data_IF_168330707633
#
_entry.id   IF_168330707633
#
_cell.length_a   1.000
_cell.length_b   1.000
_cell.length_c   1.000
_cell.angle_alpha   90.00
_cell.angle_beta   90.00
_cell.angle_gamma   90.00
#
_symmetry.space_group_name_H-M   'P 1'
#
loop_
_entity.id
_entity.type
_entity.pdbx_description
1 polymer ?
#
# COMPACT_ATOMS: atom_id res chain seq x y z
N UNK A 1 -5.45 5.09 36.56
CA UNK A 1 -5.96 6.20 35.33
C UNK A 1 -6.59 5.21 34.16
N UNK A 2 -7.31 5.50 33.64
CA UNK A 2 -8.05 5.08 32.09
C UNK A 2 -7.35 5.62 31.29
N UNK A 3 -7.20 5.07 30.33
CA UNK A 3 -6.24 5.97 29.49
C UNK A 3 -7.62 6.53 28.35
N UNK A 4 -7.83 7.70 28.12
CA UNK A 4 -8.93 8.71 27.93
C UNK A 4 -9.02 8.03 25.80
N UNK A 5 -9.96 7.78 25.80
CA UNK A 5 -10.86 7.20 24.65
C UNK A 5 -11.15 8.09 23.91
N UNK A 6 -10.21 8.02 22.59
CA UNK A 6 -10.58 9.28 21.88
C UNK A 6 -12.38 9.07 21.50
N UNK A 7 -13.27 10.36 21.49
CA UNK A 7 -14.71 10.06 21.11
C UNK A 7 -14.52 9.28 19.66
N UNK A 8 -15.45 8.36 19.98
CA UNK A 8 -15.90 7.62 18.56
C UNK A 8 -15.74 8.69 17.10
N UNK A 9 -16.88 9.57 17.18
CA UNK A 9 -17.00 10.50 16.18
C UNK A 9 -15.66 10.96 15.64
N UNK A 10 -14.53 11.51 16.15
CA UNK A 10 -13.32 11.81 16.25
C UNK A 10 -12.28 10.95 15.88
N UNK A 11 -12.54 9.41 15.99
CA UNK A 11 -12.26 8.17 15.27
C UNK A 11 -12.38 8.43 14.24
N UNK A 12 -13.39 7.75 14.24
CA UNK A 12 -14.16 7.68 12.65
C UNK A 12 -14.37 9.04 11.45
N UNK A 13 -14.01 10.21 12.19
CA UNK A 13 -13.56 11.29 11.04
C UNK A 13 -12.10 10.97 10.82
N UNK A 14 -10.66 11.31 11.23
CA UNK A 14 -9.93 10.18 11.31
C UNK A 14 -9.27 8.91 10.46
N UNK A 15 -10.72 8.10 10.49
CA UNK A 15 -10.23 6.85 9.92
C UNK A 15 -10.47 7.06 8.32
N UNK A 16 -12.29 8.28 7.63
CA UNK A 16 -12.55 8.64 6.69
C UNK A 16 -11.12 9.61 6.23
N UNK A 17 -10.40 10.67 6.61
CA UNK A 17 -9.45 10.90 6.21
C UNK A 17 -8.17 9.75 5.90
N UNK A 18 -7.89 8.75 6.39
CA UNK A 18 -6.79 8.03 6.00
C UNK A 18 -7.46 7.19 5.13
N UNK A 19 -8.69 7.01 5.13
CA UNK A 19 -9.20 6.39 3.74
C UNK A 19 -9.10 7.31 2.47
N UNK A 20 -9.54 7.97 2.84
CA UNK A 20 -8.93 9.59 1.60
C UNK A 20 -7.60 9.20 1.02
N UNK A 21 -6.69 9.42 1.97
CA UNK A 21 -5.22 9.20 1.76
C UNK A 21 -4.92 8.09 1.11
N UNK A 22 -5.56 7.27 1.29
CA UNK A 22 -5.04 5.55 0.90
C UNK A 22 -5.44 5.84 -0.35
N UNK A 23 -7.12 6.06 -0.93
CA UNK A 23 -7.06 6.35 -2.46
C UNK A 23 -6.45 7.47 -3.14
N UNK A 24 -6.20 7.94 -2.57
CA UNK A 24 -5.26 9.00 -3.41
C UNK A 24 -3.75 8.41 -3.77
N UNK A 25 -3.39 7.80 -2.95
CA UNK A 25 -2.19 6.71 -3.19
C UNK A 25 -2.40 5.44 -3.63
N UNK A 26 -3.75 5.00 -4.06
CA UNK A 26 -3.68 4.05 -4.57
C UNK A 26 -3.61 3.83 -6.05
N UNK A 27 -2.85 2.87 -6.60
CA UNK A 27 -2.70 2.59 -7.77
C UNK A 27 -3.35 1.79 -8.48
N UNK A 28 -3.44 1.31 -9.70
CA UNK A 28 -4.18 0.72 -10.36
C UNK A 28 -3.64 -0.67 -10.60
N UNK A 29 -3.82 -2.01 -10.21
CA UNK A 29 -2.85 -3.14 -10.14
C UNK A 29 -2.57 -3.47 -11.03
N UNK A 30 -3.21 -3.19 -12.69
CA UNK A 30 -2.83 -3.63 -13.85
C UNK A 30 -1.39 -2.88 -14.52
N UNK A 31 -1.20 -1.77 -13.97
CA UNK A 31 -0.24 -0.93 -13.84
C UNK A 31 1.39 -1.22 -13.17
N UNK A 32 1.49 -2.50 -12.42
CA UNK A 32 2.30 -2.52 -11.96
C UNK A 32 2.41 -3.89 -12.13
N UNK A 33 3.85 -4.37 -13.09
CA UNK A 33 4.44 -5.76 -13.27
C UNK A 33 5.20 -6.64 -12.12
N UNK A 34 5.19 -7.38 -11.82
CA UNK A 34 5.94 -8.07 -10.99
C UNK A 34 7.01 -8.73 -11.53
N UNK A 35 8.35 -9.24 -11.48
CA UNK A 35 9.59 -10.02 -12.28
C UNK A 35 9.87 -10.91 -11.62
N UNK A 36 11.17 -10.59 -10.90
CA UNK A 36 11.39 -11.78 -9.97
C UNK A 36 11.28 -11.13 -8.37
N UNK A 37 11.77 -12.15 -7.52
CA UNK A 37 12.09 -11.93 -6.22
C UNK A 37 13.16 -11.33 -5.81
N UNK A 38 13.59 -10.33 -4.62
CA UNK A 38 14.67 -9.57 -4.40
C UNK A 38 14.52 -10.06 -2.89
N UNK A 39 13.94 -10.36 -2.16
CA UNK A 39 13.77 -10.50 -0.83
C UNK A 39 12.54 -11.34 -0.98
N UNK A 40 12.82 -12.44 0.32
CA UNK A 40 11.62 -13.42 1.39
C UNK A 40 12.18 -12.97 2.71
N UNK A 41 10.66 -12.73 3.51
CA UNK A 41 10.70 -12.67 4.77
C UNK A 41 9.48 -13.04 5.22
N UNK A 42 9.87 -13.08 6.94
CA UNK A 42 8.29 -13.42 7.46
C UNK A 42 6.91 -12.96 7.50
N UNK A 43 6.64 -12.10 6.55
CA UNK A 43 5.54 -11.35 6.70
C UNK A 43 5.31 -11.00 4.96
N UNK A 44 6.04 -11.76 4.18
CA UNK A 44 5.98 -11.93 2.37
C UNK A 44 6.94 -11.65 2.09
N UNK A 45 7.02 -11.38 0.39
CA UNK A 45 8.25 -11.19 -0.61
C UNK A 45 8.47 -9.91 -0.95
N UNK A 46 9.44 -9.55 -1.19
CA UNK A 46 9.86 -8.28 -1.97
C UNK A 46 10.32 -8.66 -3.01
N UNK A 47 9.79 -7.89 -4.69
CA UNK A 47 9.71 -8.36 -5.70
C UNK A 47 10.26 -6.79 -6.37
N UNK A 48 11.38 -7.41 -7.37
CA UNK A 48 11.68 -6.25 -8.75
C UNK A 48 10.63 -6.55 -9.70
N UNK A 49 9.95 -5.00 -10.05
CA UNK A 49 8.82 -4.99 -11.01
C UNK A 49 9.03 -3.67 -11.73
N UNK A 50 7.74 -3.62 -12.69
CA UNK A 50 7.43 -2.25 -13.54
C UNK A 50 6.42 -1.66 -13.08
N UNK A 51 6.39 -0.07 -13.31
CA UNK A 51 5.22 0.15 -13.17
C UNK A 51 4.97 1.16 -14.48
N UNK A 52 3.62 1.24 -14.53
CA UNK A 52 3.47 2.05 -15.92
C UNK A 52 3.01 3.90 -15.29
N UNK A 53 3.34 4.52 -15.63
CA UNK A 53 2.96 5.82 -15.36
C UNK A 53 1.69 6.31 -16.27
N UNK A 54 1.29 7.45 -16.24
CA UNK A 54 -0.24 7.67 -16.90
C UNK A 54 0.14 7.90 -18.51
N UNK A 55 1.68 8.12 -18.71
CA UNK A 55 1.82 8.04 -20.28
C UNK A 55 2.47 6.64 -20.92
N UNK A 56 2.04 6.14 -20.02
CA UNK A 56 2.39 4.69 -20.41
C UNK A 56 4.07 3.98 -20.31
N UNK A 57 4.71 5.04 -19.77
CA UNK A 57 6.47 4.96 -19.50
C UNK A 57 6.73 3.91 -18.11
N UNK A 58 7.27 2.94 -18.51
CA UNK A 58 7.42 1.97 -17.77
C UNK A 58 9.30 2.35 -16.84
N UNK A 59 8.88 2.56 -15.16
CA UNK A 59 9.72 3.02 -14.26
C UNK A 59 9.95 1.48 -13.61
N UNK A 60 11.19 1.16 -13.22
CA UNK A 60 11.80 0.05 -12.35
C UNK A 60 11.45 0.44 -10.85
N UNK A 61 10.63 -0.25 -10.26
CA UNK A 61 10.21 -0.31 -9.11
C UNK A 61 10.26 -1.48 -8.11
N UNK A 62 10.40 -1.74 -6.34
CA UNK A 62 10.27 -2.85 -5.80
C UNK A 62 8.91 -2.53 -5.21
N UNK A 63 8.43 -4.05 -5.26
CA UNK A 63 6.77 -4.44 -4.69
C UNK A 63 6.91 -5.03 -3.64
N UNK A 64 6.73 -4.44 -2.74
CA UNK A 64 6.59 -5.30 -1.15
C UNK A 64 4.77 -5.96 -0.98
N UNK A 65 5.34 -7.37 -1.12
CA UNK A 65 3.75 -8.24 -0.70
C UNK A 65 3.42 -8.31 0.89
N UNK A 66 2.40 -8.46 1.22
CA UNK A 66 1.88 -8.77 2.70
C UNK A 66 1.82 -10.33 1.86
N UNK A 67 1.97 -11.89 2.84
CA UNK A 67 1.05 -12.84 2.89
C UNK A 67 -0.17 -12.96 3.54
N UNK A 68 -0.64 -13.41 3.03
CA UNK A 68 -2.53 -13.76 3.58
C UNK A 68 -1.90 -14.93 4.21
N UNK A 69 -2.19 -15.23 5.51
CA UNK A 69 -1.99 -16.28 6.58
C UNK A 69 -3.31 -16.90 6.86
#
# INVERSE_FOLDING_TARGET
>A
RRPNSVPAAVAEDRARDLQQRIAELTIQRCRVRLRSVAMEGTFGRVYRGTYADEDGREQEVLVKTVAEH
#
